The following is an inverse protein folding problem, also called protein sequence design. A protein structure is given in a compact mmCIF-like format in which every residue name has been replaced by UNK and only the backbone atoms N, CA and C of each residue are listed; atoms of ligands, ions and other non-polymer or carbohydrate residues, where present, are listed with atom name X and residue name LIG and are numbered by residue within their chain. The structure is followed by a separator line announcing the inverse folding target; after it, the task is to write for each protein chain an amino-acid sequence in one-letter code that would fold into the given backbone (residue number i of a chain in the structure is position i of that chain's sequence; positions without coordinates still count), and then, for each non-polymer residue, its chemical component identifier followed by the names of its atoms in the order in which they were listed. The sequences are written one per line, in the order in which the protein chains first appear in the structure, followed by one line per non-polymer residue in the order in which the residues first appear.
data_IF_719175698354
#
_entry.id   IF_719175698354
#
_cell.length_a   1.000
_cell.length_b   1.000
_cell.length_c   1.000
_cell.angle_alpha   90.00
_cell.angle_beta   90.00
_cell.angle_gamma   90.00
#
_symmetry.space_group_name_H-M   'P 1'
#
loop_
_entity.id
_entity.type
_entity.pdbx_description
1 polymer ?
#
# COMPACT_ATOMS: atom_id res chain seq x y z
N UNK A 1 12.41 -23.18 5.25
CA UNK A 1 12.90 -22.36 6.53
C UNK A 1 12.36 -21.27 6.47
N UNK A 2 11.35 -21.01 7.51
CA UNK A 2 10.93 -19.66 7.79
C UNK A 2 11.73 -18.93 7.87
N UNK A 3 11.19 -17.52 7.03
CA UNK A 3 12.38 -16.52 7.02
C UNK A 3 11.22 -15.33 8.32
N UNK A 4 11.46 -16.05 9.50
CA UNK A 4 11.11 -14.62 10.60
C UNK A 4 12.30 -13.86 10.42
N UNK A 5 11.68 -12.15 9.60
CA UNK A 5 12.63 -11.17 10.25
C UNK A 5 12.79 -10.54 11.71
N UNK A 6 13.70 -10.22 11.65
CA UNK A 6 14.46 -10.08 13.25
C UNK A 6 13.15 -8.73 13.74
N UNK A 7 12.67 -7.94 13.06
CA UNK A 7 12.24 -6.67 13.17
C UNK A 7 10.81 -6.92 13.48
N UNK A 8 9.81 -6.15 14.35
CA UNK A 8 8.74 -6.13 14.40
C UNK A 8 7.90 -5.96 13.10
N UNK A 9 6.78 -6.77 13.06
CA UNK A 9 5.41 -6.09 12.31
C UNK A 9 5.41 -4.65 11.78
N UNK A 10 5.46 -3.98 10.73
CA UNK A 10 4.89 -2.49 10.73
C UNK A 10 3.43 -2.55 10.57
N UNK A 11 3.18 -0.94 10.90
CA UNK A 11 1.55 -1.42 10.89
C UNK A 11 1.35 0.33 9.87
N UNK A 12 0.44 0.31 8.79
CA UNK A 12 0.00 1.33 8.12
C UNK A 12 -1.52 1.16 7.92
N UNK A 13 -1.78 2.85 7.20
CA UNK A 13 -3.48 2.17 7.04
C UNK A 13 -3.93 3.22 5.83
N UNK A 14 -4.70 2.48 5.05
CA UNK A 14 -5.31 3.73 4.00
C UNK A 14 -5.85 4.96 4.33
N UNK A 15 -5.15 6.07 3.78
CA UNK A 15 -5.60 7.41 3.99
C UNK A 15 -7.04 7.66 3.26
N UNK A 16 -7.98 7.86 3.81
CA UNK A 16 -9.09 8.07 2.97
C UNK A 16 -9.83 9.25 2.18
N UNK A 17 -8.87 9.68 1.39
CA UNK A 17 -8.43 11.01 0.44
C UNK A 17 -9.51 10.93 -0.47
N UNK A 18 -10.53 9.91 -0.48
CA UNK A 18 -11.73 9.48 -1.20
C UNK A 18 -12.76 9.40 -0.61
N UNK A 19 -13.98 10.10 -1.19
CA UNK A 19 -14.96 9.94 -0.56
C UNK A 19 -15.88 8.64 -0.41
N UNK A 20 -16.62 8.04 -0.18
CA UNK A 20 -17.66 6.35 -0.26
C UNK A 20 -16.64 5.76 0.54
N UNK A 21 -15.90 5.88 1.63
CA UNK A 21 -14.84 4.82 2.17
C UNK A 21 -14.23 4.07 1.50
N UNK A 22 -13.71 2.85 2.05
CA UNK A 22 -12.64 1.79 1.17
C UNK A 22 -13.67 0.43 1.57
N UNK A 23 -14.87 0.31 1.15
CA UNK A 23 -15.51 -0.49 0.55
C UNK A 23 -17.00 0.30 -0.07
N UNK A 24 -17.27 -0.71 -1.12
CA UNK A 24 -18.13 -0.08 -1.97
C UNK A 24 -19.28 -1.13 -1.74
N UNK A 25 -20.20 -0.34 -0.18
CA UNK A 25 -21.47 -0.73 0.10
C UNK A 25 -21.94 0.60 0.89
N UNK A 26 -23.40 0.28 0.96
CA UNK A 26 -24.34 1.15 1.32
C UNK A 26 -23.97 1.67 2.64
N UNK A 27 -23.32 0.54 3.82
CA UNK A 27 -23.17 0.82 4.83
C UNK A 27 -23.10 2.00 5.64
N UNK A 28 -22.92 2.30 6.88
CA UNK A 28 -23.08 3.09 7.22
C UNK A 28 -21.08 2.90 7.61
N UNK A 29 -20.39 4.36 6.76
CA UNK A 29 -19.00 3.97 6.65
C UNK A 29 -18.71 5.71 7.68
N UNK A 30 -18.74 6.20 8.71
CA UNK A 30 -18.42 7.34 9.80
C UNK A 30 -16.78 7.87 8.96
N UNK A 31 -16.41 7.45 8.01
CA UNK A 31 -15.42 8.06 7.38
C UNK A 31 -15.31 9.34 7.00
N UNK A 32 -15.29 10.58 6.32
CA UNK A 32 -14.75 11.51 5.49
C UNK A 32 -13.29 11.84 4.97
N UNK A 33 -13.70 12.37 3.79
CA UNK A 33 -12.30 13.05 3.19
C UNK A 33 -11.59 13.92 3.48
N UNK A 34 -12.51 14.49 3.76
CA UNK A 34 -11.67 16.04 4.29
C UNK A 34 -10.55 16.21 4.95
N UNK A 35 -9.67 17.42 4.86
CA UNK A 35 -8.77 17.46 5.38
C UNK A 35 -8.70 17.56 7.13
N UNK A 36 -9.41 17.34 6.91
CA UNK A 36 -9.75 18.17 8.77
C UNK A 36 -10.11 16.71 9.41
N UNK A 37 -10.64 15.88 8.55
CA UNK A 37 -10.82 14.18 9.34
C UNK A 37 -9.69 13.69 9.10
N UNK A 38 -9.29 13.63 8.16
CA UNK A 38 -7.64 13.03 7.85
C UNK A 38 -6.70 13.68 8.72
N UNK A 39 -6.17 14.84 8.84
CA UNK A 39 -5.37 15.30 10.12
C UNK A 39 -5.75 14.68 11.47
N UNK A 40 -6.83 14.82 12.18
CA UNK A 40 -7.53 14.22 13.12
C UNK A 40 -7.06 12.82 13.03
N UNK A 41 -7.41 12.23 11.96
CA UNK A 41 -6.84 10.67 11.93
C UNK A 41 -5.98 10.35 12.08
N UNK A 42 -4.50 11.31 11.00
CA UNK A 42 -3.49 10.77 11.29
C UNK A 42 -2.70 11.12 12.37
N UNK A 43 -3.28 12.32 13.42
CA UNK A 43 -3.20 12.42 14.69
C UNK A 43 -3.25 10.88 15.34
N UNK A 44 -4.68 10.30 15.48
CA UNK A 44 -4.80 9.24 16.13
C UNK A 44 -3.96 7.99 15.78
N UNK A 45 -3.58 7.89 14.68
CA UNK A 45 -2.65 6.86 14.21
C UNK A 45 -1.67 7.11 14.75
N UNK A 46 -1.04 8.36 14.61
CA UNK A 46 0.42 8.43 15.06
C UNK A 46 0.44 7.89 16.59
N UNK A 47 -0.48 8.28 17.48
CA UNK A 47 -0.70 8.15 18.89
C UNK A 47 -0.70 6.77 18.90
N UNK A 48 -1.78 5.93 18.11
CA UNK A 48 -2.28 4.50 18.39
C UNK A 48 -0.46 3.50 17.72
N UNK A 49 0.18 4.03 17.83
CA UNK A 49 1.23 3.30 17.06
C UNK A 49 1.69 3.01 15.88
N UNK A 50 1.21 3.43 14.90
CA UNK A 50 0.98 3.71 13.35
C UNK A 50 2.35 3.83 12.82
N UNK A 51 3.47 3.17 12.32
CA UNK A 51 4.66 3.62 11.74
C UNK A 51 3.95 4.41 9.98
N UNK A 52 3.20 4.19 9.12
CA UNK A 52 3.14 4.41 7.97
C UNK A 52 1.15 5.11 7.63
N UNK A 53 1.09 5.85 7.26
CA UNK A 53 -0.14 6.48 6.39
C UNK A 53 -0.27 6.15 4.90
N UNK A 54 -0.99 5.67 3.81
CA UNK A 54 -0.72 5.47 2.65
C UNK A 54 -2.31 6.68 1.75
N UNK A 55 -1.47 7.65 1.09
CA UNK A 55 -2.72 8.31 0.76
C UNK A 55 -2.88 7.86 -0.89
N UNK A 56 -3.67 7.38 -1.68
CA UNK A 56 -4.44 7.14 -2.81
C UNK A 56 -4.41 8.12 -3.82
N UNK A 57 -4.18 7.18 -5.08
CA UNK A 57 -4.01 7.90 -5.95
C UNK A 57 -4.95 7.29 -7.07
N UNK A 58 -5.76 8.46 -7.32
CA UNK A 58 -6.78 8.37 -8.62
C UNK A 58 -6.85 9.55 -9.26
N UNK A 59 -7.04 9.73 -10.25
CA UNK A 59 -7.39 11.15 -11.39
C UNK A 59 -9.16 11.15 -11.62
N UNK A 60 -9.52 10.40 -11.20
CA UNK A 60 -11.00 10.12 -11.69
C UNK A 60 -11.05 9.05 -10.30
N UNK A 61 -12.33 10.16 -9.74
CA UNK A 61 -13.09 9.12 -8.80
C UNK A 61 -13.97 8.14 -9.42
N UNK A 62 -14.29 7.17 -8.67
CA UNK A 62 -15.77 5.99 -9.46
C UNK A 62 -15.65 4.60 -8.32
N UNK A 63 -16.56 3.96 -9.01
CA UNK A 63 -16.75 2.66 -7.81
C UNK A 63 -17.20 3.49 -6.63
N UNK A 64 -18.55 3.74 -6.40
CA UNK A 64 -18.99 4.22 -5.33
C UNK A 64 -17.97 5.68 -4.28
N UNK A 65 -17.07 6.04 -5.61
CA UNK A 65 -17.00 7.32 -4.78
C UNK A 65 -16.97 8.48 -5.83
N UNK A 66 -17.24 10.30 -5.57
CA UNK A 66 -17.34 11.30 -6.30
C UNK A 66 -16.32 11.93 -6.34
N UNK A 67 -15.76 12.05 -5.29
CA UNK A 67 -14.37 12.81 -5.08
C UNK A 67 -13.16 12.29 -4.73
N UNK A 68 -12.06 12.21 -5.45
CA UNK A 68 -10.66 12.05 -4.54
C UNK A 68 -9.92 13.21 -4.78
N UNK A 69 -9.04 13.58 -3.45
CA UNK A 69 -7.68 14.21 -3.44
C UNK A 69 -6.59 14.03 -3.91
N UNK A 70 -6.08 14.88 -4.65
CA UNK A 70 -4.77 14.47 -5.21
C UNK A 70 -3.48 14.02 -3.84
N UNK A 71 -2.74 13.04 -4.50
CA UNK A 71 -1.73 11.77 -3.06
C UNK A 71 -0.88 13.30 -2.64
N UNK A 72 -0.05 13.39 -4.00
CA UNK A 72 1.75 13.89 -2.93
C UNK A 72 1.26 15.68 -2.03
N UNK A 73 0.18 16.59 -2.83
CA UNK A 73 -0.55 17.30 -2.00
C UNK A 73 -1.39 16.84 -0.59
N UNK A 74 -2.14 16.13 -0.73
CA UNK A 74 -2.88 15.65 0.66
C UNK A 74 -2.10 14.80 1.52
N UNK A 75 -1.13 14.40 1.14
CA UNK A 75 0.04 13.70 1.92
C UNK A 75 1.40 14.26 2.68
N UNK A 76 1.42 15.77 1.85
CA UNK A 76 2.19 16.64 2.76
C UNK A 76 1.46 16.92 3.79
N UNK A 77 0.18 17.42 3.85
CA UNK A 77 -0.51 18.21 4.50
C UNK A 77 -0.88 16.88 5.69
N UNK A 78 -0.89 16.14 5.98
CA UNK A 78 -1.09 14.86 6.68
C UNK A 78 0.42 14.63 7.77
N UNK A 79 1.58 14.83 6.57
CA UNK A 79 2.74 15.03 7.26
C UNK A 79 3.27 16.45 7.74
N UNK A 80 2.27 18.11 7.82
CA UNK A 80 3.03 18.68 8.65
C UNK A 80 1.38 18.48 9.28
N UNK A 81 0.35 17.92 9.98
CA UNK A 81 0.02 17.57 11.00
C UNK A 81 0.66 16.59 12.03
N UNK A 82 1.26 15.98 11.81
CA UNK A 82 2.01 14.60 12.85
C UNK A 82 3.55 15.11 12.78
N UNK A 83 4.43 14.50 13.75
CA UNK A 83 5.71 14.23 14.35
C UNK A 83 6.24 13.26 13.50
N UNK A 84 5.81 11.86 13.83
CA UNK A 84 6.67 10.91 13.48
C UNK A 84 5.93 10.35 12.49
N UNK A 85 5.43 10.21 12.29
CA UNK A 85 4.08 9.35 11.25
C UNK A 85 5.22 9.63 9.76
N UNK A 86 5.14 8.19 9.23
CA UNK A 86 6.03 8.29 7.82
C UNK A 86 4.43 8.55 6.83
N UNK A 87 4.36 9.08 6.06
CA UNK A 87 3.24 9.19 4.73
C UNK A 87 3.63 8.84 3.37
N UNK A 88 3.53 7.60 2.97
CA UNK A 88 3.45 7.20 1.29
C UNK A 88 2.72 7.72 0.97
N UNK A 89 2.90 8.63 -0.23
CA UNK A 89 2.16 9.27 -1.66
C UNK A 89 2.42 8.58 -2.90
N UNK A 90 1.46 8.08 -2.88
CA UNK A 90 1.19 7.74 -4.64
C UNK A 90 0.99 8.11 -5.60
N UNK A 91 1.78 7.30 -6.47
CA UNK A 91 2.42 8.42 -7.72
C UNK A 91 2.46 7.33 -8.71
N UNK A 92 1.62 7.99 -10.41
CA UNK A 92 1.43 7.32 -11.25
C UNK A 92 2.50 7.55 -12.91
N UNK A 93 3.72 6.53 -13.13
CA UNK A 93 4.43 6.97 -14.11
C UNK A 93 3.42 7.16 -15.35
N UNK A 94 3.97 8.27 -16.37
CA UNK A 94 3.28 8.46 -17.23
C UNK A 94 2.40 10.23 -16.57
N UNK A 95 1.28 10.42 -15.87
CA UNK A 95 1.19 11.67 -15.67
C UNK A 95 2.24 12.50 -14.72
N UNK A 96 3.12 11.81 -14.02
CA UNK A 96 4.10 12.46 -13.51
C UNK A 96 5.16 12.25 -14.36
N UNK A 97 6.54 13.47 -13.98
CA UNK A 97 7.52 13.32 -14.62
C UNK A 97 8.55 12.26 -13.63
N UNK A 98 9.39 11.98 -13.53
CA UNK A 98 10.54 11.30 -12.94
C UNK A 98 11.11 12.65 -11.98
N UNK A 99 11.69 13.85 -13.16
CA UNK A 99 12.00 15.34 -12.25
C UNK A 99 11.40 15.84 -11.88
N UNK A 100 9.66 15.77 -11.83
CA UNK A 100 8.92 16.67 -11.19
C UNK A 100 8.82 16.27 -10.08
N UNK A 101 8.50 14.27 -9.93
CA UNK A 101 8.28 13.73 -8.96
C UNK A 101 9.71 13.95 -7.98
N UNK A 102 10.91 13.72 -8.44
CA UNK A 102 12.04 14.10 -7.49
C UNK A 102 12.43 15.26 -6.73
N UNK A 103 12.08 16.19 -7.62
CA UNK A 103 11.76 17.66 -6.72
C UNK A 103 10.70 17.70 -6.00
N UNK A 104 9.64 17.04 -5.87
CA UNK A 104 8.89 17.69 -5.19
C UNK A 104 8.43 16.55 -4.13
N UNK A 105 9.29 15.55 -3.91
CA UNK A 105 9.16 14.72 -2.87
C UNK A 105 10.65 15.04 -1.91
N UNK A 106 11.50 15.56 -2.70
CA UNK A 106 13.21 15.84 -2.48
C UNK A 106 12.80 17.58 -1.11
N UNK A 107 11.74 18.09 -1.58
CA UNK A 107 11.18 19.41 -0.99
C UNK A 107 10.53 19.03 0.23
N UNK A 108 9.62 18.05 -0.02
CA UNK A 108 8.16 17.42 1.41
C UNK A 108 9.52 16.87 2.06
N UNK A 109 10.25 15.96 1.79
CA UNK A 109 11.33 15.24 2.52
C UNK A 109 12.28 16.32 3.63
N UNK A 110 12.63 17.43 3.26
CA UNK A 110 13.20 18.68 4.04
C UNK A 110 12.52 19.49 4.86
N UNK A 111 11.35 19.72 4.30
CA UNK A 111 10.26 20.17 4.86
C UNK A 111 9.50 19.12 6.15
N UNK A 112 9.85 17.88 6.08
CA UNK A 112 8.94 16.79 7.51
C UNK A 112 10.12 15.97 7.68
N UNK A 113 11.42 16.62 7.67
CA UNK A 113 12.98 15.43 7.93
C UNK A 113 12.85 14.05 7.83
N UNK A 114 12.38 13.90 6.40
CA UNK A 114 12.44 12.51 5.78
C UNK A 114 11.53 11.36 6.22
N UNK A 115 10.25 12.39 6.82
CA UNK A 115 8.95 11.32 6.72
C UNK A 115 7.80 10.84 5.39
N UNK A 116 8.48 11.55 4.50
CA UNK A 116 7.97 11.06 2.90
C UNK A 116 8.44 9.64 2.29
N UNK A 117 7.29 8.83 2.34
CA UNK A 117 7.50 8.00 1.56
C UNK A 117 7.00 7.68 -0.06
N UNK A 118 6.95 7.10 -1.03
CA UNK A 118 6.57 7.24 -2.56
C UNK A 118 5.86 5.53 -2.81
N UNK A 119 4.62 5.21 -2.92
CA UNK A 119 4.34 3.94 -3.42
C UNK A 119 4.16 4.28 -4.99
N UNK A 120 4.70 3.97 -6.05
CA UNK A 120 4.73 3.63 -7.26
C UNK A 120 4.05 3.08 -7.91
N UNK A 121 2.57 3.70 -8.38
CA UNK A 121 1.93 2.46 -8.97
C UNK A 121 1.73 2.62 -10.56
N UNK A 122 2.14 1.13 -11.24
CA UNK A 122 1.98 1.17 -12.77
C UNK A 122 0.63 1.08 -13.04
N UNK A 123 -0.22 1.42 -12.96
CA UNK A 123 -1.62 1.53 -13.55
C UNK A 123 -2.60 0.51 -13.37
N UNK A 124 -3.85 0.34 -13.25
CA UNK A 124 -4.37 -0.43 -13.74
C UNK A 124 -5.87 -0.06 -14.38
N UNK A 125 -6.28 1.36 -14.30
CA UNK A 125 -7.23 1.67 -14.58
C UNK A 125 -6.63 2.67 -16.41
N UNK A 126 -7.21 1.51 -17.04
CA UNK A 126 -7.61 2.46 -18.86
C UNK A 126 -8.15 3.35 -18.90
N UNK A 127 -9.16 3.69 -17.99
CA UNK A 127 -10.15 4.53 -18.52
C UNK A 127 -9.46 6.00 -17.89
N UNK A 128 -9.13 6.01 -16.94
CA UNK A 128 -8.19 6.94 -16.58
C UNK A 128 -7.21 7.85 -17.15
N UNK A 129 -6.46 7.03 -17.52
CA UNK A 129 -5.18 7.32 -18.50
C UNK A 129 -5.77 7.79 -19.66
N UNK A 130 -6.97 7.39 -20.37
CA UNK A 130 -7.76 8.10 -21.68
C UNK A 130 -8.38 9.58 -21.16
N UNK A 131 -8.98 9.53 -20.07
CA UNK A 131 -9.51 10.73 -19.50
C UNK A 131 -8.46 11.91 -19.15
N UNK A 132 -7.40 11.59 -18.98
CA UNK A 132 -6.63 12.24 -18.64
C UNK A 132 -5.22 12.80 -19.78
N UNK A 133 -5.51 12.36 -21.05
CA UNK A 133 -4.96 12.16 -22.27
C UNK A 133 -3.34 11.98 -21.96
N UNK A 134 -3.51 10.57 -21.30
CA UNK A 134 -1.96 9.71 -21.22
C UNK A 134 -2.25 8.69 -21.78
N UNK A 135 -1.06 8.28 -22.33
CA UNK A 135 -1.37 6.86 -23.17
C UNK A 135 -1.18 5.89 -22.19
N UNK A 136 -1.66 4.81 -22.55
CA UNK A 136 -1.98 3.22 -22.02
C UNK A 136 -0.77 2.84 -22.88
N UNK A 137 0.27 1.75 -22.14
CA UNK A 137 1.06 0.74 -21.94
C UNK A 137 0.52 -0.36 -21.77
N UNK A 138 0.53 -1.67 -22.80
CA UNK A 138 0.84 -3.03 -22.28
C UNK A 138 0.87 -3.36 -20.93
N UNK A 139 1.01 -4.46 -20.17
CA UNK A 139 0.75 -4.45 -19.10
C UNK A 139 2.33 -4.64 -18.07
N UNK A 140 3.24 -5.29 -19.21
CA UNK A 140 4.69 -5.41 -19.31
C UNK A 140 5.08 -4.27 -19.01
N UNK A 141 4.70 -3.44 -20.50
CA UNK A 141 5.57 -1.93 -20.43
C UNK A 141 5.19 -1.08 -19.85
N UNK A 142 3.89 -1.23 -18.51
CA UNK A 142 3.69 -0.28 -17.61
C UNK A 142 4.83 -0.76 -16.39
N UNK A 143 5.44 -1.32 -16.45
CA UNK A 143 6.26 -2.16 -15.03
C UNK A 143 7.83 -1.45 -15.63
N UNK A 144 7.68 -1.75 -16.95
CA UNK A 144 9.26 -1.58 -17.63
C UNK A 144 9.18 0.17 -17.33
N UNK A 145 8.48 0.62 -17.38
CA UNK A 145 8.01 2.23 -17.27
C UNK A 145 8.62 2.79 -15.77
N UNK A 146 7.92 1.96 -15.11
CA UNK A 146 8.26 2.08 -13.73
C UNK A 146 9.41 2.22 -13.07
N UNK A 147 10.29 0.95 -13.43
CA UNK A 147 11.39 0.41 -13.36
C UNK A 147 12.47 1.32 -13.80
N UNK A 148 12.16 2.48 -14.79
CA UNK A 148 12.65 3.63 -15.12
C UNK A 148 12.67 4.83 -14.45
N UNK A 149 11.25 4.99 -14.31
CA UNK A 149 11.20 5.83 -13.27
C UNK A 149 11.26 5.95 -11.69
N UNK A 150 11.96 5.01 -11.26
CA UNK A 150 12.53 4.53 -9.92
C UNK A 150 14.09 4.66 -10.09
N UNK A 151 14.61 4.03 -11.05
CA UNK A 151 16.01 4.35 -11.45
C UNK A 151 16.34 5.95 -11.59
N UNK A 152 15.60 6.50 -12.53
CA UNK A 152 15.65 7.83 -12.71
C UNK A 152 15.46 8.58 -11.12
N UNK A 153 14.37 8.39 -10.47
CA UNK A 153 14.22 9.00 -8.98
C UNK A 153 15.63 8.90 -8.29
N UNK A 154 16.26 7.41 -8.11
CA UNK A 154 17.35 7.24 -7.52
C UNK A 154 18.45 7.71 -8.04
N UNK A 155 18.78 8.04 -9.07
CA UNK A 155 19.76 8.92 -9.67
C UNK A 155 20.06 10.10 -9.91
N UNK A 156 18.68 11.26 -9.60
CA UNK A 156 18.43 12.17 -9.61
C UNK A 156 18.60 12.81 -8.21
N UNK A 157 18.34 11.90 -7.10
CA UNK A 157 18.72 11.75 -5.76
C UNK A 157 19.89 12.15 -5.39
N UNK A 158 21.00 11.21 -6.09
CA UNK A 158 22.38 10.57 -5.73
C UNK A 158 23.25 11.05 -6.43
N UNK A 159 23.29 11.50 -7.36
CA UNK A 159 24.10 12.09 -8.22
C UNK A 159 24.29 13.29 -8.45
N UNK A 160 25.29 13.96 -8.48
CA UNK A 160 25.08 15.91 -8.18
C UNK A 160 24.88 16.33 -10.17
N UNK A 161 25.16 15.47 -10.99
CA UNK A 161 24.28 15.24 -12.48
C UNK A 161 24.44 14.44 -12.82
N UNK A 162 23.16 13.95 -13.22
CA UNK A 162 22.22 13.34 -13.85
C UNK A 162 22.51 12.95 -14.98
N UNK A 163 22.52 12.07 -16.09
CA UNK A 163 22.38 11.52 -17.50
C UNK A 163 21.75 9.96 -17.45
N UNK A 164 20.43 10.33 -18.18
CA UNK A 164 20.01 8.67 -18.19
C UNK A 164 19.36 8.94 -19.54
N UNK A 165 19.79 7.62 -20.94
CA UNK A 165 19.08 7.41 -21.81
C UNK A 165 18.44 6.28 -21.73
N UNK A 166 17.15 5.84 -21.56
CA UNK A 166 16.34 5.08 -21.30
C UNK A 166 15.36 5.39 -22.15
N UNK A 167 14.30 3.86 -22.61
CA UNK A 167 13.22 3.59 -23.51
C UNK A 167 12.15 5.07 -23.23
N UNK A 168 11.63 5.10 -21.76
CA UNK A 168 10.51 6.03 -21.93
C UNK A 168 11.07 7.16 -21.42
N UNK A 169 12.50 7.35 -19.99
CA UNK A 169 12.58 8.90 -20.13
C UNK A 169 14.20 9.25 -20.56
N UNK A 170 14.25 10.44 -20.24
CA UNK A 170 15.90 10.75 -21.22
C UNK A 170 16.07 12.10 -19.88
N UNK A 171 17.21 12.15 -19.57
CA UNK A 171 17.78 13.28 -18.57
C UNK A 171 19.32 13.64 -19.18
N UNK A 172 19.65 14.91 -19.57
CA UNK A 172 21.02 15.45 -19.87
C UNK A 172 21.73 16.29 -19.02
N UNK A 173 22.31 15.69 -17.72
CA UNK A 173 23.15 16.87 -16.95
C UNK A 173 22.14 16.92 -16.17
N UNK A 174 21.25 17.03 -15.66
CA UNK A 174 20.20 17.10 -14.96
C UNK A 174 20.56 17.13 -13.28
N UNK A 175 20.81 18.45 -12.72
CA UNK A 175 21.01 18.47 -11.36
C UNK A 175 20.09 18.62 -10.36
N UNK A 176 19.36 18.27 -9.63
CA UNK A 176 18.56 18.53 -8.25
C UNK A 176 18.88 19.26 -7.19
N UNK A 177 19.02 20.35 -6.89
CA UNK A 177 18.97 20.94 -5.64
C UNK A 177 18.15 21.56 -4.84
N UNK A 178 18.06 21.51 -3.35
CA UNK A 178 18.14 20.66 -2.75
C UNK A 178 18.18 19.15 -2.75
N UNK A 179 19.16 18.46 -2.79
CA UNK A 179 18.99 16.92 -2.55
C UNK A 179 17.82 16.26 -1.12
N UNK A 180 17.68 15.67 -1.09
CA UNK A 180 16.43 14.52 0.05
C UNK A 180 17.57 14.44 1.29
N UNK A 181 17.09 14.73 1.95
CA UNK A 181 18.27 14.42 3.47
C UNK A 181 17.83 12.99 3.73
N UNK A 182 19.33 12.30 3.96
CA UNK A 182 19.66 11.14 4.24
C UNK A 182 18.87 10.12 5.27
N UNK A 183 17.98 9.26 5.93
CA UNK A 183 17.82 8.14 4.46
C UNK A 183 17.05 8.62 2.95
N UNK A 184 17.13 8.50 2.19
CA UNK A 184 16.58 8.69 1.07
C UNK A 184 15.28 7.82 1.09
N UNK A 185 14.14 8.89 0.46
CA UNK A 185 12.51 8.18 0.92
C UNK A 185 12.26 6.95 0.33
N UNK A 186 11.60 6.32 1.41
CA UNK A 186 11.11 4.91 0.92
C UNK A 186 10.71 4.54 -0.67
N UNK A 187 10.24 3.56 -1.36
CA UNK A 187 9.73 3.69 -2.73
C UNK A 187 9.02 2.27 -2.48
N UNK A 188 7.80 2.38 -2.53
CA UNK A 188 6.62 1.42 -2.06
C UNK A 188 6.58 0.56 -3.72
N UNK A 189 5.87 -0.15 -3.85
CA UNK A 189 5.59 -0.86 -5.19
C UNK A 189 4.62 -1.84 -4.61
N UNK A 190 3.44 -1.54 -5.99
CA UNK A 190 2.51 -2.70 -5.67
C UNK A 190 1.96 -3.81 -6.77
N UNK A 191 1.35 -4.81 -6.76
CA UNK A 191 1.29 -5.62 -7.99
C UNK A 191 1.52 -6.94 -7.46
N UNK A 192 1.07 -7.69 -8.15
CA UNK A 192 0.82 -9.48 -8.00
C UNK A 192 1.41 -10.22 -8.90
N UNK A 193 1.52 -9.60 -10.00
CA UNK A 193 1.97 -10.25 -11.10
C UNK A 193 3.25 -10.36 -11.44
N UNK A 194 4.20 -11.69 -12.60
CA UNK A 194 5.66 -11.97 -12.38
C UNK A 194 6.39 -10.43 -12.50
N UNK A 195 5.84 -9.52 -13.48
CA UNK A 195 6.68 -8.46 -13.87
C UNK A 195 6.67 -7.25 -12.54
N UNK A 196 5.70 -7.35 -12.29
CA UNK A 196 5.91 -6.53 -10.81
C UNK A 196 6.81 -6.81 -9.49
N UNK A 197 6.51 -8.64 -9.62
CA UNK A 197 7.62 -9.28 -8.56
C UNK A 197 9.46 -8.97 -8.75
N UNK A 198 9.60 -9.25 -10.53
CA UNK A 198 10.37 -8.63 -11.14
C UNK A 198 11.04 -7.28 -10.61
N UNK A 199 10.39 -6.39 -11.04
CA UNK A 199 10.74 -5.15 -10.98
C UNK A 199 10.81 -4.64 -9.64
N UNK A 200 10.16 -4.98 -8.51
CA UNK A 200 10.37 -4.89 -6.61
C UNK A 200 11.73 -5.38 -6.54
N UNK A 201 11.89 -6.89 -7.09
CA UNK A 201 13.50 -7.53 -6.67
C UNK A 201 14.90 -6.54 -7.03
N UNK A 202 13.97 -6.11 -7.94
CA UNK A 202 15.39 -4.99 -8.49
C UNK A 202 15.39 -3.57 -7.66
N UNK A 203 14.52 -2.69 -7.78
CA UNK A 203 14.58 -1.29 -7.80
C UNK A 203 13.38 -1.02 -6.44
N UNK A 204 13.15 -1.53 -5.75
CA UNK A 204 11.93 -1.12 -5.05
C UNK A 204 12.41 -1.56 -3.13
N UNK A 205 12.48 -0.60 -2.39
CA UNK A 205 12.50 -0.76 -1.09
C UNK A 205 11.44 -1.91 0.04
N UNK A 206 10.61 -1.69 -0.80
CA UNK A 206 8.95 -2.45 -0.54
C UNK A 206 8.26 -2.60 -1.35
N UNK A 207 7.56 -3.83 -1.77
CA UNK A 207 6.33 -4.93 -2.28
C UNK A 207 5.28 -4.84 -1.43
N UNK A 208 4.33 -4.07 -2.14
CA UNK A 208 2.63 -4.56 -1.49
C UNK A 208 1.73 -5.59 -2.37
N UNK A 209 1.37 -6.56 -1.98
CA UNK A 209 0.79 -7.23 -2.54
C UNK A 209 -0.79 -7.11 -1.82
N UNK A 210 -1.90 -7.43 -2.40
CA UNK A 210 -2.89 -7.72 -1.99
C UNK A 210 -3.23 -8.52 -0.69
N UNK A 211 -4.65 -8.24 -0.04
CA UNK A 211 -4.17 -9.54 0.86
C UNK A 211 -4.77 -11.25 0.32
N UNK A 212 -4.73 -11.95 1.21
CA UNK A 212 -4.06 -13.11 1.05
C UNK A 212 -4.29 -14.25 1.74
N UNK A 213 -4.66 -15.33 2.22
CA UNK A 213 -4.26 -16.04 2.82
C UNK A 213 -2.52 -16.12 3.50
N UNK A 214 -1.61 -16.71 4.40
CA UNK A 214 -0.76 -16.41 5.19
C UNK A 214 0.32 -17.60 4.10
N UNK A 215 -0.46 -18.77 3.49
CA UNK A 215 -0.10 -19.68 2.75
C UNK A 215 0.03 -19.09 1.16
N UNK A 216 -0.70 -18.60 0.62
CA UNK A 216 -0.62 -17.59 -0.56
C UNK A 216 0.37 -16.59 -0.52
N UNK A 217 0.44 -15.56 0.34
CA UNK A 217 1.23 -15.07 0.60
C UNK A 217 3.09 -15.42 0.51
N UNK A 218 3.22 -16.38 1.50
CA UNK A 218 4.41 -16.95 1.72
C UNK A 218 4.86 -17.42 0.06
N UNK A 219 3.91 -17.40 -1.10
CA UNK A 219 4.22 -18.14 -2.42
C UNK A 219 5.18 -17.13 -2.87
N UNK A 220 4.18 -15.82 -2.71
CA UNK A 220 4.62 -14.41 -3.66
C UNK A 220 5.98 -14.10 -2.99
N UNK A 221 6.52 -14.07 -1.31
CA UNK A 221 7.23 -13.74 -0.82
C UNK A 221 8.55 -14.73 -1.18
N UNK A 222 8.62 -15.71 -1.62
CA UNK A 222 9.40 -16.70 -1.36
C UNK A 222 10.16 -16.41 -2.70
N UNK A 223 9.35 -16.37 -3.92
CA UNK A 223 9.44 -15.83 -5.43
C UNK A 223 10.39 -14.85 -5.29
N UNK A 224 10.00 -13.60 -4.75
CA UNK A 224 10.32 -12.32 -4.31
C UNK A 224 11.64 -12.14 -4.01
N UNK A 225 11.73 -12.90 -2.75
CA UNK A 225 13.09 -13.30 -2.14
C UNK A 225 13.53 -13.88 -3.21
N UNK A 226 13.65 -14.43 -3.51
CA UNK A 226 14.57 -15.16 -3.94
C UNK A 226 15.16 -14.63 -5.71
N UNK A 227 14.35 -13.45 -6.41
CA UNK A 227 14.83 -13.13 -6.69
C UNK A 227 15.58 -11.90 -6.85
N UNK A 228 15.13 -11.42 -4.97
CA UNK A 228 15.75 -10.12 -4.95
C UNK A 228 17.78 -10.56 -4.51
N UNK A 229 17.53 -11.93 -3.93
CA UNK A 229 18.97 -12.45 -3.70
C UNK A 229 19.69 -12.28 -5.01
N UNK A 230 19.43 -12.68 -6.54
CA UNK A 230 19.67 -12.69 -7.35
C UNK A 230 19.98 -11.73 -8.35
N UNK A 231 19.40 -10.40 -7.73
CA UNK A 231 19.47 -9.37 -8.00
C UNK A 231 20.85 -8.45 -7.10
N UNK A 232 21.20 -9.52 -6.07
CA UNK A 232 21.43 -8.39 -4.54
C UNK A 232 21.06 -7.31 -4.26
N UNK A 233 19.98 -7.55 -3.93
CA UNK A 233 18.90 -6.71 -3.61
C UNK A 233 18.20 -7.22 -2.34
N UNK A 234 17.11 -6.39 -1.82
CA UNK A 234 16.84 -6.26 -0.24
C UNK A 234 15.56 -5.56 -0.60
N UNK A 235 14.34 -6.44 -0.38
CA UNK A 235 13.31 -6.06 -0.52
C UNK A 235 12.46 -6.25 0.56
N UNK A 236 11.45 -5.66 1.46
CA UNK A 236 10.36 -5.75 2.26
C UNK A 236 8.84 -6.06 2.11
N UNK A 237 8.01 -6.36 2.09
CA UNK A 237 6.72 -7.03 1.89
C UNK A 237 5.78 -6.14 2.82
N UNK A 238 5.00 -5.51 2.48
CA UNK A 238 3.16 -4.89 2.99
C UNK A 238 2.59 -6.02 2.22
N UNK A 239 0.98 -6.37 3.28
CA UNK A 239 0.48 -6.74 2.95
C UNK A 239 -1.04 -6.26 3.04
N UNK A 240 -1.47 -5.86 2.44
CA UNK A 240 -2.98 -5.43 2.72
C UNK A 240 -4.04 -5.68 3.33
N UNK A 241 -4.96 -5.19 3.96
CA UNK A 241 -5.82 -6.06 4.75
C UNK A 241 -6.92 -5.32 5.30
N UNK A 242 -8.40 -5.30 5.89
CA UNK A 242 -9.00 -4.87 5.89
C UNK A 242 -9.58 -5.47 7.52
N UNK A 243 -9.36 -4.47 8.39
CA UNK A 243 -9.71 -4.87 9.34
C UNK A 243 -11.11 -5.06 10.48
N UNK A 244 -11.64 -5.49 10.81
CA UNK A 244 -13.10 -5.62 11.83
C UNK A 244 -12.79 -6.19 13.00
N UNK A 245 -12.39 -5.62 13.95
CA UNK A 245 -12.02 -6.30 15.30
C UNK A 245 -13.14 -5.45 16.40
N UNK A 246 -13.70 -6.71 16.72
CA UNK A 246 -14.85 -6.34 17.96
C UNK A 246 -14.83 -7.45 19.04
N UNK A 247 -15.69 -7.23 19.97
CA UNK A 247 -15.55 -8.04 21.28
C UNK A 247 -15.61 -9.61 20.94
N UNK A 248 -16.64 -10.17 20.33
CA UNK A 248 -16.96 -11.49 20.10
C UNK A 248 -16.37 -11.54 18.20
N UNK A 249 -16.10 -12.72 17.78
CA UNK A 249 -15.97 -13.27 16.36
C UNK A 249 -17.39 -12.92 15.75
N UNK A 250 -18.24 -13.41 16.77
CA UNK A 250 -19.64 -13.41 16.20
C UNK A 250 -20.02 -11.59 15.57
N UNK A 251 -19.86 -11.09 16.24
CA UNK A 251 -20.16 -9.14 16.41
C UNK A 251 -19.20 -8.99 14.64
N UNK A 252 -18.08 -9.36 15.00
CA UNK A 252 -17.11 -9.37 13.55
C UNK A 252 -17.60 -9.56 12.20
N UNK A 253 -18.12 -11.43 12.74
CA UNK A 253 -18.54 -11.56 11.17
C UNK A 253 -19.72 -10.97 10.63
N UNK A 254 -20.66 -10.68 11.92
CA UNK A 254 -21.78 -10.39 11.28
C UNK A 254 -21.66 -8.32 10.78
N UNK A 255 -20.71 -7.53 11.00
CA UNK A 255 -20.05 -6.79 10.50
C UNK A 255 -19.99 -6.70 9.08
N UNK A 256 -19.00 -7.70 8.41
CA UNK A 256 -18.80 -8.26 7.42
C UNK A 256 -19.93 -8.55 6.44
N UNK A 257 -20.89 -9.73 6.78
CA UNK A 257 -22.07 -9.97 6.53
C UNK A 257 -22.96 -8.81 6.09
N UNK A 258 -22.75 -7.64 7.30
CA UNK A 258 -24.22 -6.45 6.72
C UNK A 258 -23.18 -5.85 5.94
N UNK A 259 -21.66 -5.74 5.34
CA UNK A 259 -20.60 -5.03 4.59
C UNK A 259 -21.14 -5.65 3.51
N UNK A 260 -21.45 -6.93 3.15
CA UNK A 260 -21.70 -7.26 1.75
C UNK A 260 -23.01 -7.34 1.78
N UNK A 261 -24.18 -7.49 2.22
CA UNK A 261 -25.46 -7.46 2.22
C UNK A 261 -25.72 -6.25 1.61
N UNK A 262 -25.12 -5.33 1.86
CA UNK A 262 -25.44 -3.70 1.90
C UNK A 262 -24.65 -3.35 0.73
N UNK A 263 -23.55 -4.39 0.16
CA UNK A 263 -22.82 -4.03 -1.27
C UNK A 263 -23.62 -3.31 -2.10
N UNK A 264 -22.98 -2.26 -3.13
CA UNK A 264 -23.76 -1.78 -4.30
C UNK A 264 -23.30 -2.69 -5.58
N UNK A 265 -24.44 -3.39 -6.00
CA UNK A 265 -23.38 -4.32 -6.72
C UNK A 265 -23.24 -3.83 -8.23
N UNK A 266 -23.96 -2.75 -8.91
CA UNK A 266 -23.59 -1.82 -9.89
C UNK A 266 -21.79 -1.59 -10.01
N UNK A 267 -21.86 -0.88 -8.47
CA UNK A 267 -20.41 -0.10 -8.56
C UNK A 267 -19.19 -1.38 -8.60
N UNK A 268 -19.87 -2.46 -7.89
CA UNK A 268 -18.87 -3.45 -7.48
C UNK A 268 -18.67 -4.18 -8.56
N UNK A 269 -19.79 -4.72 -9.24
CA UNK A 269 -19.39 -5.10 -11.04
C UNK A 269 -18.66 -4.17 -12.21
N UNK A 270 -19.18 -3.12 -11.83
CA UNK A 270 -18.11 -2.15 -12.68
C UNK A 270 -17.20 -2.11 -12.45
N UNK A 271 -16.53 -2.28 -11.08
CA UNK A 271 -14.84 -2.23 -10.65
C UNK A 271 -14.41 -3.57 -10.66
N UNK A 272 -15.08 -4.93 -10.50
CA UNK A 272 -14.83 -6.16 -10.91
C UNK A 272 -14.72 -6.25 -12.63
N UNK A 273 -15.11 -6.01 -13.64
CA UNK A 273 -14.88 -5.57 -14.69
C UNK A 273 -13.70 -5.12 -14.90
N UNK A 274 -13.13 -4.07 -14.60
CA UNK A 274 -11.87 -3.10 -14.90
C UNK A 274 -10.80 -4.06 -14.44
N UNK A 275 -11.00 -4.07 -12.74
CA UNK A 275 -9.85 -4.63 -12.37
C UNK A 275 -9.57 -6.13 -12.47
N UNK A 276 -10.10 -7.08 -13.12
CA UNK A 276 -10.26 -8.56 -13.57
C UNK A 276 -9.89 -8.14 -14.90
N UNK A 277 -10.13 -7.01 -15.76
CA UNK A 277 -9.08 -7.48 -17.19
C UNK A 277 -7.80 -6.87 -17.10
N UNK A 278 -7.68 -5.82 -16.15
CA UNK A 278 -6.34 -5.56 -15.35
C UNK A 278 -5.67 -6.79 -14.91
N UNK A 279 -6.33 -7.22 -14.20
CA UNK A 279 -5.25 -8.72 -13.52
C UNK A 279 -5.09 -9.90 -14.59
N UNK A 280 -6.13 -9.97 -15.52
CA UNK A 280 -5.38 -10.88 -16.89
C UNK A 280 -4.77 -10.57 -17.64
N UNK A 281 -4.60 -9.08 -17.78
CA UNK A 281 -3.67 -8.48 -18.72
C UNK A 281 -2.21 -9.07 -18.86
N UNK A 282 -2.04 -9.77 -17.19
CA UNK A 282 -0.37 -10.09 -17.40
C UNK A 282 -0.58 -11.10 -17.88
N UNK A 283 0.78 -11.69 -18.86
CA UNK A 283 0.76 -12.97 -19.23
C UNK A 283 0.32 -14.30 -18.78
N UNK A 284 0.87 -14.41 -17.74
CA UNK A 284 0.30 -15.76 -16.70
C UNK A 284 -0.99 -15.27 -16.21
N UNK A 285 -1.70 -14.45 -15.97
CA UNK A 285 -3.06 -14.12 -15.91
C UNK A 285 -2.81 -14.01 -13.92
N UNK A 286 -1.83 -13.68 -13.24
CA UNK A 286 -2.04 -14.12 -12.07
C UNK A 286 -1.56 -12.03 -11.25
N UNK A 287 -1.93 -11.51 -12.06
CA UNK A 287 -2.01 -9.76 -11.36
C UNK A 287 -3.00 -9.93 -10.27
N UNK A 288 -3.13 -8.92 -9.70
CA UNK A 288 -4.22 -8.58 -8.53
C UNK A 288 -5.36 -8.84 -9.51
N UNK A 289 -6.56 -8.97 -8.53
CA UNK A 289 -7.84 -9.20 -8.25
C UNK A 289 -8.21 -10.65 -9.10
N UNK A 290 -7.38 -10.90 -10.14
CA UNK A 290 -7.65 -11.70 -11.49
C UNK A 290 -8.74 -13.14 -10.83
N UNK A 291 -8.75 -13.33 -9.61
CA UNK A 291 -9.05 -14.69 -8.91
C UNK A 291 -10.46 -13.90 -7.92
N UNK A 292 -10.43 -12.62 -7.80
CA UNK A 292 -11.07 -12.12 -6.76
C UNK A 292 -12.94 -12.68 -6.73
N UNK A 293 -13.53 -12.64 -5.53
CA UNK A 293 -15.04 -13.05 -5.61
C UNK A 293 -15.77 -11.88 -5.97
N UNK A 294 -17.10 -11.90 -6.00
CA UNK A 294 -17.81 -10.61 -5.87
C UNK A 294 -18.01 -9.80 -4.26
N UNK A 295 -17.54 -11.23 -3.08
CA UNK A 295 -17.50 -10.75 -1.98
C UNK A 295 -15.90 -9.97 -1.43
N UNK A 296 -15.28 -10.69 -2.33
CA UNK A 296 -13.45 -9.79 -2.33
C UNK A 296 -13.64 -8.27 -2.87
N UNK A 297 -14.02 -8.12 -3.73
CA UNK A 297 -14.44 -7.04 -4.69
C UNK A 297 -15.52 -6.01 -3.78
N UNK A 298 -16.08 -6.14 -3.15
CA UNK A 298 -16.78 -5.25 -2.30
C UNK A 298 -15.42 -3.91 -1.33
N UNK A 299 -14.36 -5.03 -1.43
CA UNK A 299 -12.98 -4.28 -0.83
C UNK A 299 -11.92 -3.91 -1.58
N UNK A 300 -11.03 -3.03 -1.90
CA UNK A 300 -10.70 -2.43 -3.33
C UNK A 300 -9.35 -3.27 -3.42
N UNK A 301 -8.65 -3.70 -2.59
CA UNK A 301 -7.47 -4.48 -2.07
C UNK A 301 -8.05 -5.72 -1.81
N UNK A 302 -8.57 -6.58 -1.90
CA UNK A 302 -8.86 -7.94 -1.32
C UNK A 302 -8.56 -8.50 0.07
N UNK A 303 -8.55 -7.21 1.08
CA UNK A 303 -8.13 -6.83 2.03
C UNK A 303 -9.19 -7.93 3.15
N UNK A 304 -10.34 -8.35 2.87
CA UNK A 304 -11.19 -9.51 3.45
C UNK A 304 -10.35 -10.75 3.55
N UNK A 305 -9.81 -11.30 2.22
CA UNK A 305 -8.87 -12.11 2.42
C UNK A 305 -7.89 -12.44 3.52
N UNK A 306 -7.33 -11.12 3.64
CA UNK A 306 -6.47 -11.54 5.09
C UNK A 306 -7.42 -11.99 6.03
N UNK A 307 -8.30 -12.34 6.30
CA UNK A 307 -9.12 -12.66 7.43
C UNK A 307 -8.79 -12.05 8.63
N UNK A 308 -8.61 -10.63 8.65
CA UNK A 308 -8.09 -9.84 9.81
C UNK A 308 -9.76 -9.71 10.74
N UNK A 309 -10.36 -10.37 10.89
CA UNK A 309 -11.95 -9.94 11.23
C UNK A 309 -12.49 -11.19 12.70
N UNK A 310 -12.38 -10.49 13.75
CA UNK A 310 -12.49 -11.20 14.94
C UNK A 310 -11.99 -10.44 15.70
N UNK A 311 -11.98 -11.42 17.14
CA UNK A 311 -11.50 -10.36 18.42
C UNK A 311 -9.71 -9.52 18.77
N UNK A 312 -9.81 -8.66 19.35
CA UNK A 312 -7.84 -8.42 19.56
C UNK A 312 -7.10 -9.60 18.96
N UNK A 313 -7.54 -10.81 20.34
CA UNK A 313 -6.54 -11.24 19.82
C UNK A 313 -6.50 -12.32 18.92
N UNK A 314 -7.46 -12.77 18.32
CA UNK A 314 -7.44 -13.64 17.27
C UNK A 314 -6.87 -12.92 15.99
N UNK A 315 -6.80 -11.38 15.73
CA UNK A 315 -6.42 -10.50 14.95
C UNK A 315 -5.28 -10.53 14.99
N UNK A 316 -4.59 -10.86 16.18
CA UNK A 316 -3.31 -10.04 16.64
C UNK A 316 -2.46 -11.65 16.19
N UNK A 317 -2.83 -12.95 16.52
CA UNK A 317 -2.68 -13.95 16.26
C UNK A 317 -2.43 -14.43 14.45
N UNK A 318 -3.77 -13.94 13.94
CA UNK A 318 -3.32 -13.70 12.26
C UNK A 318 -2.75 -12.72 11.63
N UNK A 319 -2.34 -11.65 12.50
CA UNK A 319 -1.47 -10.75 12.00
C UNK A 319 0.21 -11.35 12.10
N UNK A 320 0.68 -12.33 12.97
CA UNK A 320 1.67 -12.78 13.54
C UNK A 320 2.34 -13.89 12.53
N UNK A 321 0.34 -14.65 11.81
CA UNK A 321 0.75 -15.53 11.26
C UNK A 321 1.23 -15.36 9.54
N UNK A 322 0.87 -14.01 9.28
CA UNK A 322 0.92 -13.42 7.85
C UNK A 322 2.72 -13.21 8.00
N UNK A 323 3.28 -12.47 9.00
CA UNK A 323 4.79 -12.23 9.68
C UNK A 323 5.37 -13.20 9.65
N UNK A 324 4.81 -14.80 10.02
CA UNK A 324 5.86 -15.75 9.62
C UNK A 324 5.96 -16.58 8.45
N UNK A 325 4.90 -15.76 7.09
CA UNK A 325 4.83 -15.72 5.84
C UNK A 325 5.46 -14.64 5.30
N UNK A 326 6.44 -14.11 5.77
CA UNK A 326 7.20 -13.05 5.54
C UNK A 326 6.79 -11.68 5.10
N UNK A 327 5.58 -11.26 5.80
CA UNK A 327 5.05 -9.63 5.96
C UNK A 327 5.74 -9.23 6.92
N UNK A 328 6.42 -8.04 6.38
CA UNK A 328 7.54 -6.91 7.31
C UNK A 328 6.19 -5.56 7.87
N UNK A 329 5.17 -5.38 7.03
CA UNK A 329 4.42 -4.47 7.39
C UNK A 329 2.65 -4.87 6.71
N UNK A 330 1.77 -4.66 7.82
CA UNK A 330 0.25 -4.77 7.43
C UNK A 330 -0.33 -3.38 6.85
N UNK A 331 -0.88 -3.22 5.92
CA UNK A 331 -1.67 -1.84 5.44
C UNK A 331 -2.90 -2.38 5.50
N UNK A 332 -3.85 -1.34 6.30
CA UNK A 332 -5.16 -1.70 6.98
C UNK A 332 -6.06 -0.80 6.52
N UNK A 333 -7.36 -0.94 5.81
CA UNK A 333 -8.47 -0.81 5.86
C UNK A 333 -9.49 -0.89 6.90
N UNK A 334 -10.43 -0.07 7.14
CA UNK A 334 -11.40 -0.08 8.38
C UNK A 334 -12.60 0.35 7.85
N UNK A 335 -13.68 0.36 8.35
CA UNK A 335 -14.80 0.92 8.17
C UNK A 335 -15.11 1.96 8.23
N UNK A 336 -14.77 2.49 10.54
CA UNK A 336 -15.10 3.65 11.23
C UNK A 336 -13.57 4.39 11.29
N UNK A 337 -12.97 4.83 10.16
CA UNK A 337 -11.23 4.98 10.76
C UNK A 337 -10.79 5.55 12.09
N UNK A 338 -11.51 6.56 12.56
CA UNK A 338 -10.97 7.27 13.30
C UNK A 338 -11.30 6.35 14.91
N UNK A 339 -12.14 6.22 14.80
CA UNK A 339 -12.77 5.04 16.02
C UNK A 339 -11.85 3.60 16.00
N UNK A 340 -12.14 2.96 14.63
CA UNK A 340 -11.03 1.45 14.71
C UNK A 340 -9.64 2.01 14.92
N UNK A 341 -9.05 2.54 13.98
CA UNK A 341 -7.63 3.08 14.38
C UNK A 341 -7.67 3.15 15.80
N UNK A 342 -7.87 4.15 16.78
CA UNK A 342 -7.93 3.75 18.06
C UNK A 342 -7.80 2.47 18.52
N UNK A 343 -9.25 1.90 18.69
CA UNK A 343 -9.25 1.03 19.25
C UNK A 343 -7.96 -0.24 18.74
N UNK A 344 -7.59 -0.27 17.20
CA UNK A 344 -6.96 -0.86 17.13
C UNK A 344 -5.53 -1.00 17.54
N UNK A 345 -4.74 0.35 17.94
CA UNK A 345 -4.02 0.33 17.93
C UNK A 345 -3.78 0.24 19.82
N UNK A 346 -5.10 0.38 20.28
CA UNK A 346 -5.06 0.12 22.08
C UNK A 346 -5.27 -1.25 22.39
N UNK A 347 -5.82 -2.15 21.13
CA UNK A 347 -5.84 -3.15 21.71
C UNK A 347 -5.34 -4.60 20.91
N UNK A 348 -4.91 -4.16 19.55
CA UNK A 348 -4.58 -5.19 18.97
C UNK A 348 -2.73 -5.13 18.72
N UNK A 349 -2.24 -4.04 18.42
CA UNK A 349 -0.61 -3.97 18.37
C UNK A 349 -0.36 -4.25 19.76
N UNK A 350 -0.46 -3.84 21.08
CA UNK A 350 -0.07 -4.68 22.09
C UNK A 350 0.02 -5.72 21.86
N UNK A 351 -0.84 -6.74 21.55
CA UNK A 351 -1.09 -8.58 21.66
C UNK A 351 -0.16 -9.12 20.66
N UNK A 352 0.02 -8.26 19.77
CA UNK A 352 1.01 -8.38 18.44
C UNK A 352 2.40 -8.62 18.98
N UNK A 353 2.70 -7.45 19.94
CA UNK A 353 4.10 -7.03 20.15
C UNK A 353 4.41 -8.30 21.27
N UNK A 354 3.31 -8.74 22.06
CA UNK A 354 3.15 -9.82 23.38
C UNK A 354 3.79 -11.01 22.29
N UNK A 355 2.90 -11.48 21.59
CA UNK A 355 3.37 -12.43 20.50
C UNK A 355 4.35 -12.56 20.51
N UNK A 356 5.27 -11.66 19.28
CA UNK A 356 6.38 -11.39 18.66
C UNK A 356 7.66 -11.74 19.62
N UNK A 357 7.39 -11.12 20.80
CA UNK A 357 8.52 -11.38 22.03
C UNK A 357 8.11 -12.72 22.37
N UNK A 358 7.43 -13.04 22.30
CA UNK A 358 7.13 -14.64 23.38
C UNK A 358 7.65 -15.45 21.90
N UNK A 359 7.70 -15.37 20.78
CA UNK A 359 8.18 -15.98 19.80
C UNK A 359 9.68 -16.02 19.39
N UNK A 360 10.09 -14.72 19.62
CA UNK A 360 11.78 -14.42 19.79
C UNK A 360 12.40 -14.75 21.17
N UNK A 361 11.58 -15.16 22.14
CA UNK A 361 12.26 -15.79 23.48
C UNK A 361 12.65 -17.18 23.60
N UNK A 362 11.28 -17.79 22.68
CA UNK A 362 11.15 -19.47 22.11
C UNK A 362 12.53 -19.78 21.34
N UNK A 363 12.68 -19.11 20.19
CA UNK A 363 13.52 -19.24 19.44
C UNK A 363 14.85 -18.93 19.80
N UNK A 364 15.39 -17.86 21.02
CA UNK A 364 16.40 -17.56 21.61
C UNK A 364 16.89 -19.22 22.57
N UNK A 365 16.08 -19.92 23.27
CA UNK A 365 15.61 -20.48 24.26
C UNK A 365 16.17 -21.55 23.48
N UNK A 366 16.30 -22.00 22.14
CA UNK A 366 16.32 -23.42 21.23
C UNK A 366 17.90 -23.19 20.50
N UNK A 367 18.69 -21.87 20.89
CA UNK A 367 19.74 -22.24 20.29
C UNK A 367 20.61 -22.67 21.75
#
# INVERSE_FOLDING_TARGET
MAHAGTDAVKFAYWVPNVSGGLVISNIEQRTNHSAEYNRKLAQIAEKAGFDYALSQIRFTAGYGADEQHESVAFSHDLLAATTTLKVIAAILPGPWNPALAAKQIATISYLTNGRVAINLVSGWFRGEFHAIGEHWLDHDERYRRSEEFIRALRGIWTQDSFTFRGDFYRFNEYSLKPKPPQPLPEIFQGGSSRAARDMASRVSDWYFTNGNSPAEIAKQVDDLKTKAQASNHSVKVGVNAFAIVRETEDEAKAVLAEIIAKANPEAVNAFGHEVKNAGKASPEGEGNWAKSSFDDLVQYNDGFRSNLIGTPRQVAERIVDLKRAGADLILLGFLHFQEEVEYFGNHVIPLVRELENAEQAASLAAE
#
